data_IF_586793179331
#
_entry.id   IF_586793179331
#
_cell.length_a   1.000
_cell.length_b   1.000
_cell.length_c   1.000
_cell.angle_alpha   90.00
_cell.angle_beta   90.00
_cell.angle_gamma   90.00
#
_symmetry.space_group_name_H-M   'P 1'
#
loop_
_entity.id
_entity.type
_entity.pdbx_description
1 polymer ?
#
# COMPACT_ATOMS: atom_id res chain seq x y z
N UNK A 1 -0.23 -0.41 -4.56
CA UNK A 1 -1.64 0.12 -4.16
C UNK A 1 -2.57 -1.23 -4.32
N UNK A 2 -3.85 -1.06 -4.67
CA UNK A 2 -4.86 -2.28 -4.00
C UNK A 2 -5.29 -2.77 -5.72
N UNK A 3 -5.30 -4.25 -5.55
CA UNK A 3 -6.03 -4.71 -7.39
C UNK A 3 -7.20 -3.92 -7.46
N UNK A 4 -8.00 -3.58 -6.35
CA UNK A 4 -9.75 -3.39 -6.56
C UNK A 4 -10.05 -2.03 -7.76
N UNK A 5 -10.42 -2.92 -8.54
CA UNK A 5 -10.78 -1.97 -10.18
C UNK A 5 -11.61 -0.52 -10.18
N UNK A 6 -12.07 -0.49 -8.82
CA UNK A 6 -12.49 0.92 -8.44
C UNK A 6 -11.18 2.01 -7.90
N UNK A 7 -10.12 1.73 -7.90
CA UNK A 7 -9.05 2.50 -7.47
C UNK A 7 -7.92 2.48 -8.35
N UNK A 8 -7.88 2.15 -9.37
CA UNK A 8 -6.83 2.28 -10.60
C UNK A 8 -5.83 3.76 -10.09
N UNK A 9 -4.89 3.34 -9.59
CA UNK A 9 -3.91 4.66 -9.46
C UNK A 9 -4.09 6.18 -10.23
N UNK A 10 -3.56 5.49 -11.54
CA UNK A 10 -4.04 6.74 -12.72
C UNK A 10 -5.04 7.56 -13.13
N UNK A 11 -6.07 6.57 -12.69
CA UNK A 11 -7.44 7.63 -13.11
C UNK A 11 -7.55 8.47 -11.73
N UNK A 12 -6.96 7.94 -10.06
CA UNK A 12 -7.02 8.61 -9.04
C UNK A 12 -6.56 9.58 -8.65
N UNK A 13 -5.31 9.76 -9.93
CA UNK A 13 -4.36 10.73 -10.02
C UNK A 13 -4.37 11.68 -11.01
N UNK A 14 -4.88 11.24 -12.14
CA UNK A 14 -5.30 11.78 -13.35
C UNK A 14 -3.72 11.94 -13.89
N UNK A 15 -3.05 10.61 -13.92
CA UNK A 15 -1.80 10.52 -14.77
C UNK A 15 -2.19 9.79 -16.14
N UNK A 16 -1.40 10.19 -17.14
CA UNK A 16 -0.69 9.46 -18.27
C UNK A 16 0.10 7.89 -18.10
N UNK A 17 0.36 7.60 -19.30
CA UNK A 17 1.01 6.35 -19.31
C UNK A 17 2.44 7.20 -19.64
N UNK A 18 3.42 6.34 -18.91
CA UNK A 18 4.66 6.59 -18.15
C UNK A 18 4.72 7.28 -16.79
N UNK A 19 3.60 8.39 -16.63
CA UNK A 19 3.71 8.55 -15.39
C UNK A 19 4.05 8.14 -14.04
N UNK A 20 3.44 7.14 -13.78
CA UNK A 20 3.70 6.16 -12.57
C UNK A 20 3.85 4.49 -13.08
N UNK A 21 5.02 4.39 -11.81
CA UNK A 21 4.89 2.75 -11.97
C UNK A 21 3.91 2.16 -11.55
N UNK A 22 2.99 1.31 -11.57
CA UNK A 22 2.37 0.46 -10.32
C UNK A 22 2.37 -0.72 -9.89
N UNK A 23 2.38 -1.02 -8.83
CA UNK A 23 2.28 -2.19 -8.00
C UNK A 23 1.07 -2.29 -7.18
N UNK A 24 0.28 -3.31 -7.81
CA UNK A 24 -0.81 -3.69 -7.41
C UNK A 24 -0.78 -5.34 -6.80
N UNK A 25 -1.21 -5.01 -5.85
CA UNK A 25 -1.63 -6.56 -4.93
C UNK A 25 -2.62 -6.46 -4.04
N UNK A 26 -3.37 -7.88 -3.68
CA UNK A 26 -4.84 -7.07 -2.62
C UNK A 26 -4.18 -6.98 -1.25
N UNK A 27 -5.08 -5.83 -0.49
CA UNK A 27 -4.58 -5.35 0.76
C UNK A 27 -3.07 -4.87 0.80
N UNK A 28 -2.36 -4.35 -0.72
CA UNK A 28 -1.53 -3.62 -0.65
C UNK A 28 -0.36 -4.97 -0.23
N UNK A 29 -0.45 -6.11 -0.52
CA UNK A 29 0.41 -7.26 -0.01
C UNK A 29 1.90 -6.78 -0.98
N UNK A 30 3.05 -6.87 0.30
CA UNK A 30 4.68 -6.87 -0.21
C UNK A 30 4.99 -7.91 -0.71
N UNK A 31 4.31 -9.49 -0.55
CA UNK A 31 5.21 -10.72 -1.11
C UNK A 31 5.72 -10.58 -2.18
N UNK A 32 6.82 -11.01 -2.23
CA UNK A 32 7.67 -11.92 -3.31
C UNK A 32 7.86 -10.63 -4.49
N UNK A 33 7.30 -11.18 -5.67
CA UNK A 33 7.77 -10.13 -6.93
C UNK A 33 6.93 -8.91 -6.84
N UNK A 34 5.88 -8.70 -5.61
CA UNK A 34 5.61 -7.14 -5.14
C UNK A 34 6.60 -6.37 -4.70
N UNK A 35 7.42 -6.58 -4.12
CA UNK A 35 8.36 -5.89 -3.53
C UNK A 35 9.76 -5.96 -4.14
N UNK A 36 9.93 -6.88 -4.77
CA UNK A 36 11.05 -6.72 -5.49
C UNK A 36 10.38 -5.53 -7.04
N UNK A 37 9.33 -5.34 -7.65
CA UNK A 37 9.02 -4.34 -8.60
C UNK A 37 9.35 -2.71 -7.67
N UNK A 38 8.59 -2.76 -6.52
CA UNK A 38 9.14 -1.27 -5.81
C UNK A 38 10.75 -0.96 -5.52
N UNK A 39 11.14 -2.18 -5.57
CA UNK A 39 12.82 -2.31 -5.28
C UNK A 39 13.26 -1.55 -6.70
N UNK A 40 12.70 -2.44 -7.87
CA UNK A 40 13.08 -2.03 -9.15
C UNK A 40 12.81 -0.35 -9.46
N UNK A 41 11.60 0.32 -8.90
CA UNK A 41 11.39 1.23 -9.22
C UNK A 41 12.36 2.41 -8.74
N UNK A 42 12.14 1.98 -7.13
CA UNK A 42 13.43 3.25 -6.51
C UNK A 42 14.79 2.96 -6.94
N UNK A 43 15.31 1.67 -6.99
CA UNK A 43 17.01 1.41 -7.30
C UNK A 43 17.34 1.28 -8.25
N UNK A 44 16.57 0.54 -9.49
CA UNK A 44 16.35 1.08 -10.89
C UNK A 44 16.80 2.75 -11.34
N UNK A 45 15.43 2.65 -11.51
CA UNK A 45 14.38 3.72 -11.89
C UNK A 45 15.10 4.89 -11.27
N UNK A 46 15.36 5.21 -9.90
CA UNK A 46 15.63 6.23 -9.56
C UNK A 46 14.41 7.14 -8.75
N UNK A 47 13.41 6.33 -8.77
CA UNK A 47 11.96 7.06 -8.54
C UNK A 47 12.08 7.63 -7.05
N UNK A 48 11.70 8.75 -6.80
CA UNK A 48 11.63 9.65 -5.54
C UNK A 48 10.65 9.48 -4.49
N UNK A 49 9.96 9.15 -5.49
CA UNK A 49 8.71 8.79 -4.33
C UNK A 49 8.03 7.39 -4.26
N UNK A 50 7.47 7.15 -3.58
CA UNK A 50 6.69 5.15 -3.12
C UNK A 50 5.19 6.15 -2.65
N UNK A 51 4.07 6.04 -3.66
CA UNK A 51 3.14 6.32 -2.58
C UNK A 51 2.07 4.45 -2.31
N UNK A 52 1.89 4.23 -1.10
CA UNK A 52 1.36 3.53 -0.56
C UNK A 52 -0.43 4.00 -0.62
N UNK A 53 -1.07 3.44 -1.61
CA UNK A 53 -2.83 3.82 -1.12
C UNK A 53 -3.52 2.48 -0.47
N UNK A 54 -4.13 2.71 0.04
CA UNK A 54 -5.52 2.34 0.53
C UNK A 54 -6.22 2.33 -0.07
N UNK A 55 -7.67 2.01 0.19
CA UNK A 55 -9.08 2.24 0.39
C UNK A 55 -10.26 1.96 1.30
N UNK A 56 -10.92 2.73 1.75
CA UNK A 56 -12.27 2.16 2.54
C UNK A 56 -13.08 1.25 1.36
N UNK A 57 -13.76 0.08 2.32
CA UNK A 57 -14.38 -1.18 1.99
C UNK A 57 -13.41 -2.35 1.07
N UNK A 58 -12.19 -2.06 1.31
CA UNK A 58 -11.27 -3.19 1.00
C UNK A 58 -11.31 -4.48 1.38
N UNK A 59 -12.02 -5.70 0.30
CA UNK A 59 -12.39 -7.02 0.30
C UNK A 59 -11.09 -7.66 1.14
N UNK A 60 -9.60 -7.71 0.77
CA UNK A 60 -8.74 -8.26 1.35
C UNK A 60 -8.59 -7.96 2.98
N UNK A 61 -8.53 -6.63 3.08
CA UNK A 61 -8.58 -6.27 4.59
C UNK A 61 -9.56 -7.16 5.53
N UNK A 62 -10.72 -7.05 4.97
CA UNK A 62 -11.89 -7.41 5.63
C UNK A 62 -11.72 -8.92 5.22
N UNK A 63 -11.04 -9.68 4.64
CA UNK A 63 -11.20 -11.04 4.62
C UNK A 63 -9.85 -11.81 5.59
N UNK A 64 -8.96 -10.46 5.83
CA UNK A 64 -8.29 -10.87 6.86
C UNK A 64 -8.62 -10.93 8.31
N UNK A 65 -9.52 -9.88 8.46
CA UNK A 65 -10.30 -9.92 9.73
C UNK A 65 -11.55 -11.18 10.04
N UNK A 66 -11.71 -11.62 8.87
CA UNK A 66 -12.51 -13.11 9.40
C UNK A 66 -11.87 -14.15 9.98
N UNK A 67 -12.22 -14.26 10.95
CA UNK A 67 -12.39 -16.13 11.42
C UNK A 67 -11.89 -17.29 10.70
N UNK A 68 -12.55 -17.51 9.35
CA UNK A 68 -12.61 -18.39 8.84
C UNK A 68 -11.54 -18.10 7.25
N UNK A 69 -10.44 -18.21 7.59
CA UNK A 69 -9.18 -18.17 6.68
C UNK A 69 -9.37 -18.87 5.57
N UNK A 70 -9.53 -18.37 4.41
CA UNK A 70 -8.86 -19.58 3.50
C UNK A 70 -7.96 -20.51 3.40
N UNK A 71 -7.53 -21.23 2.50
CA UNK A 71 -6.41 -21.97 1.91
C UNK A 71 -5.71 -21.37 1.19
N UNK A 72 -4.90 -22.40 -0.02
CA UNK A 72 -3.55 -22.02 -0.35
C UNK A 72 -3.20 -20.59 -0.74
N UNK A 73 -2.87 -19.93 -2.03
CA UNK A 73 -2.30 -18.56 -2.13
C UNK A 73 -3.21 -17.62 -1.55
N UNK A 74 -4.37 -17.92 -1.28
CA UNK A 74 -5.87 -17.14 -0.66
C UNK A 74 -5.23 -16.89 0.79
N UNK A 75 -5.04 -17.87 1.55
CA UNK A 75 -4.94 -18.31 3.02
C UNK A 75 -3.31 -17.57 2.78
N UNK A 76 -2.13 -17.68 1.79
CA UNK A 76 -1.24 -16.70 2.11
C UNK A 76 -1.12 -15.20 2.52
N UNK A 77 -2.29 -15.01 0.97
CA UNK A 77 -2.36 -13.34 0.84
C UNK A 77 -3.41 -13.13 2.44
N UNK A 78 -4.45 -13.40 2.63
CA UNK A 78 -5.18 -13.05 4.07
C UNK A 78 -4.35 -13.35 5.03
N UNK A 79 -2.83 -14.08 5.37
CA UNK A 79 -2.39 -14.28 6.94
C UNK A 79 -1.42 -13.03 6.49
N UNK A 80 -0.61 -12.59 5.17
CA UNK A 80 0.42 -11.79 5.12
C UNK A 80 -0.50 -10.30 6.04
N UNK A 81 -1.85 -9.80 5.19
CA UNK A 81 -2.39 -8.82 5.80
C UNK A 81 -3.03 -9.14 7.06
N UNK A 82 -2.88 -9.89 7.74
CA UNK A 82 -3.37 -10.01 9.26
C UNK A 82 -2.49 -9.93 9.99
N UNK A 83 -1.20 -10.32 9.76
CA UNK A 83 0.22 -10.06 10.62
C UNK A 83 0.17 -9.04 10.81
N UNK A 84 -0.33 -7.74 9.58
CA UNK A 84 0.21 -6.52 9.60
C UNK A 84 -0.73 -5.65 10.68
N UNK A 85 -2.25 -6.84 10.66
CA UNK A 85 -3.42 -5.97 11.49
C UNK A 85 -3.05 -6.55 13.14
N UNK A 86 -1.96 -7.17 13.53
CA UNK A 86 -1.98 -7.48 14.93
C UNK A 86 -1.47 -6.24 15.69
N UNK A 87 -1.30 -5.21 15.33
CA UNK A 87 -1.56 -4.47 16.50
C UNK A 87 -2.96 -3.65 16.65
N UNK A 88 -4.10 -4.15 15.79
CA UNK A 88 -5.71 -3.30 15.42
C UNK A 88 -5.91 -4.79 16.89
N UNK A 89 -6.57 -4.14 17.71
CA UNK A 89 -7.59 -4.46 18.51
C UNK A 89 -9.06 -4.01 17.75
N UNK A 90 -9.88 -5.08 17.51
CA UNK A 90 -11.59 -4.82 17.02
C UNK A 90 -11.63 -5.33 15.62
N UNK A 91 -12.28 -5.74 15.15
CA UNK A 91 -13.11 -5.60 13.90
C UNK A 91 -13.68 -4.72 12.73
N UNK A 92 -12.91 -3.46 13.26
CA UNK A 92 -13.74 -2.45 12.38
C UNK A 92 -12.78 -2.15 10.99
N UNK A 93 -13.62 -2.23 10.03
CA UNK A 93 -12.70 -2.29 8.44
C UNK A 93 -12.27 -1.01 8.82
N UNK A 94 -13.05 0.27 8.64
CA UNK A 94 -12.21 1.70 8.84
C UNK A 94 -10.78 1.54 9.50
N UNK A 95 -10.88 0.94 10.68
CA UNK A 95 -9.67 0.99 11.46
C UNK A 95 -8.16 0.22 10.97
N UNK A 96 -8.99 -0.73 10.55
CA UNK A 96 -8.06 -2.35 10.06
C UNK A 96 -7.49 -1.31 8.55
N UNK A 97 -8.44 -0.64 7.85
CA UNK A 97 -8.17 -0.39 6.34
C UNK A 97 -7.16 0.38 6.90
N UNK A 98 -7.15 1.09 8.03
CA UNK A 98 -6.02 2.63 8.14
C UNK A 98 -4.52 2.05 8.59
N UNK A 99 -4.82 0.78 9.63
CA UNK A 99 -3.74 0.27 10.27
C UNK A 99 -2.99 -0.62 9.00
N UNK A 100 -3.58 -1.07 8.01
CA UNK A 100 -3.04 -1.76 7.22
C UNK A 100 -2.02 -1.00 6.53
N UNK A 101 -2.59 0.22 6.14
CA UNK A 101 -1.79 1.53 5.36
C UNK A 101 -0.57 1.65 6.17
N UNK A 102 -0.88 2.13 7.71
CA UNK A 102 0.16 2.49 8.32
C UNK A 102 1.54 1.25 8.30
N UNK A 103 0.73 0.56 8.31
CA UNK A 103 1.93 -0.83 8.84
C UNK A 103 2.71 -1.40 7.37
N UNK A 104 1.97 -0.88 6.27
CA UNK A 104 2.75 -1.18 4.60
C UNK A 104 3.79 0.04 4.21
N UNK A 105 3.59 1.50 5.20
CA UNK A 105 4.66 2.54 5.12
C UNK A 105 5.65 2.27 5.69
N UNK A 106 4.94 1.75 6.89
CA UNK A 106 6.64 1.76 7.95
C UNK A 106 7.05 0.06 7.27
N UNK A 107 6.47 -0.05 7.06
CA UNK A 107 7.47 -1.93 6.47
C UNK A 107 8.55 -1.50 5.43
N UNK A 108 7.72 -0.47 4.56
CA UNK A 108 8.85 -0.12 3.38
C UNK A 108 9.82 1.00 4.29
N UNK A 109 9.48 1.79 4.27
CA UNK A 109 10.71 2.57 5.05
C UNK A 109 11.61 1.93 6.38
N UNK A 110 11.25 1.03 6.54
CA UNK A 110 12.40 -0.11 7.58
C UNK A 110 13.26 -0.96 6.44
N UNK A 111 13.31 -1.01 5.11
CA UNK A 111 13.68 -1.37 4.46
C UNK A 111 15.26 -0.66 4.34
N UNK A 112 16.30 -1.26 4.83
CA UNK A 112 17.27 -0.53 4.11
C UNK A 112 17.77 -0.39 2.96
N UNK A 113 17.64 -1.40 2.36
CA UNK A 113 18.09 -1.70 1.09
C UNK A 113 17.52 -0.90 -0.03
N UNK A 114 16.11 -0.08 0.13
CA UNK A 114 15.01 0.74 -0.42
C UNK A 114 16.47 2.01 -0.80
N UNK A 115 16.88 2.11 -1.69
CA UNK A 115 17.89 3.43 -1.78
C UNK A 115 17.98 3.37 -3.34
N UNK A 116 17.57 5.03 -3.69
CA UNK A 116 18.07 5.10 -5.13
C UNK A 116 19.48 4.88 -5.64
N UNK A 117 20.13 5.28 -6.80
CA UNK A 117 21.02 4.85 -6.84
C UNK A 117 22.09 6.15 -6.70
N UNK A 118 21.58 7.41 -6.45
CA UNK A 118 22.53 8.26 -5.44
C UNK A 118 22.49 8.04 -4.35
N UNK A 119 22.21 6.90 -3.54
CA UNK A 119 22.51 6.14 -2.11
C UNK A 119 21.27 6.75 -1.10
N UNK A 120 20.55 7.86 -1.62
CA UNK A 120 19.38 8.48 -0.56
C UNK A 120 17.90 7.35 -0.35
N UNK A 121 17.43 7.76 0.43
CA UNK A 121 16.00 6.93 1.00
C UNK A 121 14.79 7.44 -0.62
N UNK A 122 13.81 7.19 -0.86
CA UNK A 122 12.86 7.60 -1.46
C UNK A 122 11.58 8.25 -0.32
N UNK A 123 10.71 9.18 -0.58
CA UNK A 123 10.05 9.54 0.12
C UNK A 123 8.47 8.03 -0.21
N UNK A 124 8.51 7.57 1.26
CA UNK A 124 7.37 6.33 1.28
C UNK A 124 5.87 7.19 2.02
N UNK A 125 4.85 7.98 1.22
CA UNK A 125 3.59 8.05 1.79
C UNK A 125 2.55 7.55 1.42
N UNK A 126 1.40 7.56 2.81
CA UNK A 126 0.02 6.98 3.13
C UNK A 126 -0.81 7.63 2.53
N UNK A 127 -1.63 7.17 1.94
CA UNK A 127 -2.92 8.03 0.76
C UNK A 127 -3.93 6.79 1.28
N UNK A 128 -5.76 7.37 2.00
CA UNK A 128 -6.29 6.36 1.65
C UNK A 128 -7.04 7.60 0.97
N UNK A 129 -8.00 5.98 -0.10
CA UNK A 129 -8.71 6.74 -1.04
C UNK A 129 -10.50 6.45 -0.30
N UNK A 130 -11.30 7.16 -0.35
CA UNK A 130 -12.51 6.96 -0.32
C UNK A 130 -13.83 6.61 -1.08
N UNK A 131 -14.16 5.69 -1.57
CA UNK A 131 -14.23 5.03 -2.65
C UNK A 131 -16.20 5.37 -2.42
N UNK A 132 -16.79 6.37 -1.34
CA UNK A 132 -18.06 6.79 -1.29
C UNK A 132 -17.93 8.14 -2.01
N UNK A 133 -17.20 8.77 -1.97
CA UNK A 133 -16.62 10.50 -1.79
C UNK A 133 -15.67 10.16 -3.04
N UNK A 134 -14.74 9.43 -3.33
CA UNK A 134 -13.81 9.78 -4.60
C UNK A 134 -12.56 10.70 -3.86
N UNK A 135 -12.29 11.06 -2.80
CA UNK A 135 -11.57 11.71 -1.88
C UNK A 135 -9.97 10.90 -1.55
N UNK A 136 -9.25 11.61 -2.13
CA UNK A 136 -7.75 10.77 -1.79
C UNK A 136 -7.18 11.93 -0.81
N UNK A 137 -7.03 11.23 0.63
CA UNK A 137 -6.72 11.52 1.99
C UNK A 137 -5.29 11.11 2.13
N UNK A 138 -4.14 12.47 1.84
CA UNK A 138 -3.14 12.11 2.89
C UNK A 138 -2.96 11.69 3.94
N UNK A 139 -2.81 10.42 4.85
CA UNK A 139 -2.49 9.94 5.97
C UNK A 139 -1.28 10.50 6.19
N UNK A 140 -0.01 9.74 5.42
CA UNK A 140 0.99 10.16 6.08
C UNK A 140 2.16 11.00 5.18
N UNK A 141 2.92 12.22 4.93
CA UNK A 141 3.62 13.17 4.11
C UNK A 141 4.80 12.38 3.88
N UNK A 142 5.15 12.00 5.10
CA UNK A 142 6.62 11.57 4.97
C UNK A 142 7.48 13.18 5.10
N UNK A 143 7.06 14.09 5.93
CA UNK A 143 7.38 15.53 5.73
C UNK A 143 7.41 15.92 4.52
N UNK A 144 6.85 15.60 3.37
CA UNK A 144 6.47 16.62 2.09
C UNK A 144 5.51 17.70 2.41
N UNK A 145 6.00 18.50 3.06
CA UNK A 145 5.15 20.10 3.37
C UNK A 145 3.96 19.92 1.95
N UNK A 146 3.34 19.97 2.00
CA UNK A 146 2.49 20.53 0.94
C UNK A 146 2.54 22.40 0.87
N UNK A 147 3.31 22.60 0.15
CA UNK A 147 3.25 23.79 -0.33
C UNK A 147 1.69 24.37 -0.80
#
# INVERSE_FOLDING_TARGET
GCVDSRVPPEVVFDQGVGDLLTVRTAGQSLAGVALGSIEFGVRVLGLPLVVVMGHTGCGAVLAALDDNQPDGHLGELTGEVADRLTAVVGDDPVRATGANLDATVAALRSIDGLRRPDGTAPYVVGLLYDLATGVATVTDDAGLAVA
#
